data_IF_255763465951
#
_entry.id   IF_255763465951
#
_cell.length_a   1.000
_cell.length_b   1.000
_cell.length_c   1.000
_cell.angle_alpha   90.00
_cell.angle_beta   90.00
_cell.angle_gamma   90.00
#
_symmetry.space_group_name_H-M   'P 1'
#
loop_
_entity.id
_entity.type
_entity.pdbx_description
1 polymer ?
#
# COMPACT_ATOMS: atom_id res chain seq x y z
N UNK A 1 13.39 51.14 -5.92
CA UNK A 1 13.34 50.48 -4.91
C UNK A 1 12.65 49.30 -5.31
N UNK A 2 13.21 48.43 -5.92
CA UNK A 2 12.85 47.44 -6.49
C UNK A 2 12.98 45.76 -4.98
N UNK A 3 12.19 45.78 -4.27
CA UNK A 3 12.97 45.13 -3.29
C UNK A 3 11.35 43.93 -3.31
N UNK A 4 11.45 43.43 -5.10
CA UNK A 4 10.52 42.80 -5.13
C UNK A 4 11.63 40.61 -4.28
N UNK A 5 11.12 40.23 -3.21
CA UNK A 5 11.59 39.02 -2.73
C UNK A 5 11.05 38.12 -3.79
N UNK A 6 12.06 37.67 -4.83
CA UNK A 6 11.93 36.51 -5.35
C UNK A 6 11.28 34.83 -4.63
N UNK A 7 10.40 34.60 -5.62
CA UNK A 7 10.04 33.33 -5.21
C UNK A 7 10.44 32.28 -5.21
N UNK A 8 11.14 31.15 -4.56
CA UNK A 8 11.78 29.74 -4.64
C UNK A 8 10.47 28.86 -4.98
N UNK A 9 10.62 27.63 -6.05
CA UNK A 9 9.96 27.32 -6.03
C UNK A 9 10.47 25.90 -6.07
N UNK A 10 9.85 25.09 -5.18
CA UNK A 10 10.26 23.82 -5.58
C UNK A 10 8.95 22.43 -5.11
N UNK A 11 9.23 21.41 -6.06
CA UNK A 11 8.33 20.68 -6.61
C UNK A 11 8.52 19.30 -6.71
N UNK A 12 7.31 18.67 -5.98
CA UNK A 12 7.50 16.96 -6.31
C UNK A 12 7.07 16.10 -6.88
N UNK A 13 6.97 15.00 -7.09
CA UNK A 13 6.18 14.09 -8.60
C UNK A 13 6.56 12.61 -8.32
N UNK A 14 5.88 11.89 -8.55
CA UNK A 14 5.84 10.56 -8.63
C UNK A 14 5.93 10.12 -10.18
N UNK A 15 5.18 11.15 -10.77
CA UNK A 15 5.44 10.87 -12.14
C UNK A 15 6.13 11.08 -12.92
N UNK A 16 6.70 10.65 -14.46
CA UNK A 16 8.13 11.06 -14.47
C UNK A 16 7.42 12.49 -15.81
N UNK A 17 7.69 13.31 -15.25
CA UNK A 17 7.19 14.35 -16.48
C UNK A 17 7.84 14.72 -17.58
N UNK A 18 8.99 14.27 -17.96
CA UNK A 18 9.36 13.67 -19.41
C UNK A 18 8.48 13.18 -20.31
N UNK A 19 7.67 12.42 -19.69
CA UNK A 19 6.92 11.75 -21.00
C UNK A 19 5.45 12.33 -20.69
N UNK A 20 5.31 12.50 -19.77
CA UNK A 20 4.19 13.61 -19.29
C UNK A 20 4.24 14.52 -20.17
N UNK A 21 5.49 15.48 -20.52
CA UNK A 21 5.10 16.17 -21.76
C UNK A 21 5.37 16.00 -23.01
N UNK A 22 6.26 14.61 -23.14
CA UNK A 22 6.16 14.37 -24.86
C UNK A 22 4.80 13.80 -24.92
N UNK A 23 4.47 13.60 -23.68
CA UNK A 23 2.64 12.99 -24.12
C UNK A 23 1.29 14.26 -24.25
N UNK A 24 1.98 15.49 -24.22
CA UNK A 24 1.08 16.45 -23.72
C UNK A 24 0.31 17.32 -23.08
N UNK A 25 0.32 15.78 -21.48
CA UNK A 25 -0.28 16.15 -20.79
C UNK A 25 0.24 17.05 -19.52
N UNK A 26 1.64 17.60 -20.05
CA UNK A 26 2.47 18.21 -19.11
C UNK A 26 2.77 19.08 -19.66
N UNK A 27 2.48 20.63 -19.77
CA UNK A 27 3.32 21.85 -20.23
C UNK A 27 4.85 21.74 -20.14
N UNK A 28 5.26 21.71 -21.50
CA UNK A 28 6.49 21.96 -21.92
C UNK A 28 7.46 22.79 -21.41
N UNK A 29 7.04 24.36 -21.06
CA UNK A 29 7.89 25.37 -20.96
C UNK A 29 7.82 25.45 -19.16
N UNK A 30 6.86 24.86 -18.68
CA UNK A 30 6.83 24.45 -17.42
C UNK A 30 7.43 23.86 -16.90
N UNK A 31 7.86 22.82 -17.58
CA UNK A 31 8.93 21.21 -17.35
C UNK A 31 9.93 21.64 -17.16
N UNK A 32 10.24 22.58 -18.36
CA UNK A 32 11.95 23.18 -18.74
C UNK A 32 12.61 23.91 -17.66
N UNK A 33 11.40 25.03 -17.30
CA UNK A 33 11.63 25.70 -15.93
C UNK A 33 11.55 24.79 -14.50
N UNK A 34 11.32 24.09 -13.86
CA UNK A 34 10.93 22.71 -12.97
C UNK A 34 12.91 22.33 -13.55
N UNK A 35 12.61 22.00 -14.54
CA UNK A 35 14.13 21.20 -14.93
C UNK A 35 15.17 21.37 -14.80
N UNK A 36 15.73 22.36 -13.84
CA UNK A 36 17.14 23.22 -14.20
C UNK A 36 17.87 22.58 -12.64
N UNK A 37 17.25 21.86 -12.09
CA UNK A 37 17.72 20.86 -10.65
C UNK A 37 16.72 20.25 -10.30
N UNK A 38 17.00 18.90 -10.53
CA UNK A 38 16.53 17.61 -10.68
C UNK A 38 16.99 16.35 -8.76
N UNK A 39 16.87 16.64 -8.13
CA UNK A 39 16.87 15.35 -7.00
C UNK A 39 16.10 14.31 -7.34
N UNK A 40 16.27 13.43 -7.30
CA UNK A 40 16.23 11.67 -7.04
C UNK A 40 16.00 11.66 -5.87
N UNK A 41 14.60 10.97 -5.07
CA UNK A 41 14.07 10.56 -3.69
C UNK A 41 13.86 8.93 -4.39
N UNK A 42 15.24 7.68 -3.72
CA UNK A 42 15.35 7.01 -4.00
C UNK A 42 13.94 5.49 -3.20
N UNK A 43 13.39 4.97 -3.29
CA UNK A 43 12.62 3.91 -2.68
C UNK A 43 13.54 3.26 -1.30
N UNK A 44 12.87 2.90 -0.15
CA UNK A 44 13.35 2.17 0.41
C UNK A 44 14.49 1.05 0.39
N UNK A 45 13.60 0.58 -0.66
CA UNK A 45 14.33 -1.05 -1.14
C UNK A 45 15.62 -0.43 -1.96
N UNK A 46 15.94 0.70 -2.31
CA UNK A 46 17.27 0.91 -2.67
C UNK A 46 18.64 1.40 -1.80
N UNK A 47 17.85 1.31 -0.52
CA UNK A 47 18.82 2.14 0.71
C UNK A 47 18.23 1.31 2.08
N UNK A 48 18.45 0.20 1.92
CA UNK A 48 17.65 -1.00 3.14
C UNK A 48 18.39 -0.48 4.35
N UNK A 49 19.82 -0.11 4.01
CA UNK A 49 20.40 0.53 5.48
C UNK A 49 20.05 1.59 6.08
N UNK A 50 19.08 2.77 5.56
CA UNK A 50 18.34 3.48 6.39
C UNK A 50 17.14 3.16 7.31
N UNK A 51 17.08 2.11 6.45
CA UNK A 51 15.50 1.62 7.27
C UNK A 51 15.52 1.39 8.74
N UNK A 52 16.83 0.99 9.86
CA UNK A 52 16.95 0.72 11.25
C UNK A 52 16.61 1.94 11.69
N UNK A 53 17.40 3.26 11.16
CA UNK A 53 17.57 4.34 11.96
C UNK A 53 16.16 4.91 11.33
N UNK A 54 15.41 5.01 10.46
CA UNK A 54 13.82 5.78 10.50
C UNK A 54 13.06 5.09 11.38
N UNK A 55 12.75 3.63 11.48
CA UNK A 55 12.44 2.79 11.97
C UNK A 55 11.90 2.99 13.74
N UNK A 56 13.39 3.80 14.10
CA UNK A 56 13.27 4.05 15.61
C UNK A 56 13.05 4.76 15.64
N UNK A 57 13.05 6.05 15.06
CA UNK A 57 12.97 7.41 14.70
C UNK A 57 11.41 7.29 14.48
N UNK A 58 10.46 6.58 14.39
CA UNK A 58 8.92 6.33 13.70
C UNK A 58 8.34 6.02 15.10
N UNK A 59 9.47 5.13 15.72
CA UNK A 59 8.74 4.11 16.53
C UNK A 59 8.86 5.31 18.24
N UNK A 60 9.77 5.78 18.29
CA UNK A 60 10.20 6.70 18.90
C UNK A 60 8.87 8.06 19.08
N UNK A 61 8.49 8.68 18.03
CA UNK A 61 7.05 9.37 17.77
C UNK A 61 6.38 8.99 18.11
N UNK A 62 6.01 7.93 18.01
CA UNK A 62 4.76 6.54 17.81
C UNK A 62 4.33 6.70 19.47
N UNK A 63 5.58 5.98 20.36
CA UNK A 63 5.16 5.78 21.52
C UNK A 63 4.93 7.32 21.95
N UNK A 64 6.10 8.62 22.31
CA UNK A 64 5.51 9.60 22.57
C UNK A 64 4.12 9.96 22.33
N UNK A 65 3.83 10.11 21.24
CA UNK A 65 2.24 10.35 20.79
C UNK A 65 1.39 9.53 21.49
N UNK A 66 1.65 8.30 21.44
CA UNK A 66 0.30 7.30 22.23
C UNK A 66 0.93 7.28 23.56
N UNK A 67 1.64 8.56 24.53
CA UNK A 67 2.56 7.60 25.88
C UNK A 67 2.70 6.72 26.33
N UNK A 68 3.32 5.99 25.56
CA UNK A 68 3.61 4.29 25.47
C UNK A 68 4.99 3.98 25.81
N UNK A 69 5.43 3.42 26.80
CA UNK A 69 7.14 3.02 27.24
C UNK A 69 7.44 2.53 25.64
N UNK A 70 8.62 3.36 24.69
CA UNK A 70 9.56 2.61 23.56
C UNK A 70 9.61 0.60 23.72
N UNK A 71 9.07 -0.22 22.68
CA UNK A 71 9.43 -1.57 23.29
C UNK A 71 11.23 -1.85 22.36
N UNK A 72 11.70 -2.85 22.79
CA UNK A 72 12.85 -2.88 22.65
C UNK A 72 12.51 -3.59 20.83
N UNK A 73 13.89 -2.98 20.33
CA UNK A 73 13.77 -3.48 18.97
C UNK A 73 14.64 -4.20 19.03
N UNK A 74 14.67 -5.53 18.66
CA UNK A 74 15.94 -6.67 18.65
C UNK A 74 16.38 -6.68 16.85
N UNK A 75 17.60 -7.11 17.09
CA UNK A 75 18.21 -7.49 15.91
C UNK A 75 17.25 -7.86 14.83
N UNK A 76 16.22 -9.03 15.28
CA UNK A 76 15.75 -10.44 14.33
C UNK A 76 14.51 -9.11 13.55
N UNK A 77 14.29 -8.30 14.75
CA UNK A 77 13.05 -7.01 14.18
C UNK A 77 14.19 -6.65 12.71
N UNK A 78 15.07 -5.95 13.44
CA UNK A 78 15.79 -5.29 12.45
C UNK A 78 15.83 -6.09 11.32
N UNK A 79 16.46 -7.24 11.44
CA UNK A 79 16.69 -7.98 9.87
C UNK A 79 15.64 -8.34 9.05
N UNK A 80 14.32 -8.67 9.94
CA UNK A 80 12.92 -8.83 9.44
C UNK A 80 12.43 -7.11 8.51
N UNK A 81 12.82 -6.38 9.22
CA UNK A 81 12.26 -4.71 8.64
C UNK A 81 13.63 -4.47 7.32
N UNK A 82 14.73 -5.09 7.27
CA UNK A 82 15.48 -4.35 6.10
C UNK A 82 15.00 -5.85 5.05
N UNK A 83 14.66 -6.73 5.53
CA UNK A 83 14.24 -7.41 3.95
C UNK A 83 13.08 -7.57 3.61
N UNK A 84 12.02 -6.69 3.84
CA UNK A 84 11.00 -6.30 3.36
C UNK A 84 11.05 -5.54 1.81
N UNK A 85 9.95 -5.35 1.05
CA UNK A 85 10.17 -4.17 0.36
C UNK A 85 9.41 -2.82 0.28
N UNK A 86 9.06 -2.72 1.44
CA UNK A 86 8.03 -1.39 2.14
C UNK A 86 6.94 -0.89 0.38
N UNK A 87 6.03 -1.44 0.52
CA UNK A 87 5.37 -0.62 -0.17
C UNK A 87 4.38 0.15 0.40
N UNK A 88 4.66 1.37 -0.31
CA UNK A 88 4.13 2.74 -0.07
C UNK A 88 5.27 3.76 0.65
N UNK A 89 6.90 2.76 0.77
CA UNK A 89 8.06 3.69 1.42
C UNK A 89 7.98 4.28 3.13
N UNK A 90 8.56 5.19 2.83
CA UNK A 90 8.55 5.89 4.31
C UNK A 90 7.13 5.87 5.38
N UNK A 91 6.15 5.97 4.36
CA UNK A 91 4.59 5.25 4.89
C UNK A 91 4.48 4.45 5.41
N UNK A 92 4.30 3.68 4.87
CA UNK A 92 4.81 1.67 5.14
C UNK A 92 5.62 1.59 6.45
N UNK A 93 6.81 2.29 6.04
CA UNK A 93 7.56 2.19 7.73
C UNK A 93 7.33 2.88 8.79
N UNK A 94 6.75 4.20 8.40
CA UNK A 94 6.03 4.43 9.80
C UNK A 94 5.09 4.12 10.10
N UNK A 95 3.67 3.19 9.59
CA UNK A 95 2.61 3.10 9.91
C UNK A 95 3.17 1.19 10.65
N UNK A 96 4.17 0.63 9.99
CA UNK A 96 4.91 -0.41 10.73
C UNK A 96 5.27 -0.27 12.44
N UNK A 97 5.94 1.14 12.19
CA UNK A 97 6.44 1.56 13.24
C UNK A 97 5.48 1.71 14.56
N UNK A 98 4.48 2.42 14.08
CA UNK A 98 3.29 2.76 14.84
C UNK A 98 2.56 1.27 15.29
N UNK A 99 2.06 0.32 14.28
CA UNK A 99 2.15 -0.81 15.21
C UNK A 99 2.62 -1.58 16.05
N UNK A 100 3.88 -1.47 15.63
CA UNK A 100 5.09 -2.18 16.78
C UNK A 100 5.00 -1.40 18.44
N UNK A 101 4.73 -0.10 18.41
CA UNK A 101 4.56 0.83 19.50
C UNK A 101 3.42 0.32 20.06
N UNK A 102 1.87 -0.25 19.49
CA UNK A 102 0.77 -0.77 19.65
C UNK A 102 1.03 -2.51 20.27
N UNK A 103 2.26 -2.98 20.19
CA UNK A 103 2.37 -4.11 20.11
C UNK A 103 1.25 -5.01 19.01
N UNK A 104 0.54 -4.64 18.20
CA UNK A 104 0.33 -4.82 17.25
C UNK A 104 0.90 -5.87 16.53
N UNK A 105 0.34 -7.57 16.06
CA UNK A 105 1.22 -8.03 15.43
C UNK A 105 1.60 -7.70 13.74
N UNK A 106 2.92 -8.08 13.47
CA UNK A 106 2.79 -7.57 11.56
C UNK A 106 1.97 -8.23 11.01
N UNK A 107 0.88 -7.24 10.63
CA UNK A 107 -0.04 -7.92 9.51
C UNK A 107 0.48 -7.34 8.28
N UNK A 108 0.35 -8.52 7.37
CA UNK A 108 0.92 -8.29 6.05
C UNK A 108 0.01 -6.85 5.42
N UNK A 109 0.37 -5.24 5.22
CA UNK A 109 0.16 -4.51 5.28
C UNK A 109 0.71 -4.33 4.17
N UNK A 110 -0.05 -4.81 2.75
CA UNK A 110 -0.21 -4.38 1.29
C UNK A 110 -0.81 -3.25 1.33
N UNK A 111 -0.21 -2.24 2.12
CA UNK A 111 -0.82 -0.48 2.17
C UNK A 111 -0.50 -0.20 0.11
N UNK A 112 -1.55 -0.63 -0.56
CA UNK A 112 -1.98 -0.64 -1.64
C UNK A 112 -3.09 -0.91 -2.33
N UNK A 113 -3.75 -1.58 -1.43
CA UNK A 113 -5.65 -2.02 -1.49
C UNK A 113 -6.36 -0.81 -1.26
N UNK A 114 -6.56 -0.19 -2.42
CA UNK A 114 -7.28 0.93 -2.83
C UNK A 114 -9.11 0.39 -2.35
N UNK A 115 -9.99 1.20 -2.13
CA UNK A 115 -11.76 0.61 -1.63
C UNK A 115 -11.71 -0.51 -2.15
N UNK A 116 -11.22 -0.44 -3.77
CA UNK A 116 -11.61 -1.52 -4.76
C UNK A 116 -11.20 -2.89 -4.56
N UNK A 117 -10.07 -3.02 -3.61
CA UNK A 117 -8.91 -4.39 -3.23
C UNK A 117 -9.32 -4.91 -1.73
N UNK A 118 -10.14 -3.79 -0.60
CA UNK A 118 -10.64 -3.97 0.42
C UNK A 118 -11.77 -5.12 -0.17
N UNK A 119 -12.94 -4.20 -0.70
CA UNK A 119 -14.00 -4.46 -1.76
C UNK A 119 -13.90 -6.09 -2.06
N UNK A 120 -12.94 -6.07 -2.72
CA UNK A 120 -12.13 -7.61 -3.70
C UNK A 120 -11.98 -8.72 -2.36
N UNK A 121 -11.36 -8.27 -1.39
CA UNK A 121 -11.23 -9.32 -0.11
C UNK A 121 -12.44 -9.43 0.55
N UNK A 122 -13.10 -8.93 0.78
CA UNK A 122 -14.28 -8.89 1.25
C UNK A 122 -15.64 -9.66 0.45
N UNK A 123 -15.77 -9.46 -0.98
CA UNK A 123 -16.50 -10.49 -1.85
C UNK A 123 -15.55 -11.52 -1.99
N UNK A 124 -14.41 -12.00 -1.99
CA UNK A 124 -13.78 -13.06 -2.37
C UNK A 124 -14.39 -13.80 -0.88
N UNK A 125 -13.74 -13.36 0.08
CA UNK A 125 -14.70 -14.25 1.38
C UNK A 125 -16.13 -14.55 1.18
N UNK A 126 -16.93 -13.04 1.02
CA UNK A 126 -18.66 -13.93 1.30
C UNK A 126 -18.54 -15.19 -0.05
N UNK A 127 -18.06 -15.08 -1.12
CA UNK A 127 -18.22 -15.98 -2.10
C UNK A 127 -17.83 -17.60 -1.36
N UNK A 128 -16.21 -17.60 -0.72
CA UNK A 128 -15.97 -18.58 -0.28
C UNK A 128 -16.81 -18.80 0.60
N UNK A 129 -17.39 -18.16 1.72
CA UNK A 129 -18.38 -18.56 2.74
C UNK A 129 -19.90 -19.50 2.15
N UNK A 130 -19.86 -19.07 0.64
CA UNK A 130 -21.18 -19.07 0.37
C UNK A 130 -21.20 -20.81 -0.29
N UNK A 131 -20.05 -20.80 -0.48
CA UNK A 131 -19.66 -22.47 -1.51
C UNK A 131 -19.51 -23.07 -0.50
N UNK A 132 -18.54 -23.46 0.68
CA UNK A 132 -18.65 -24.11 1.80
C UNK A 132 -19.76 -24.53 2.80
N UNK A 133 -21.23 -23.62 2.64
CA UNK A 133 -22.10 -23.53 3.38
C UNK A 133 -22.94 -24.15 2.10
N UNK A 134 -22.99 -24.10 1.25
CA UNK A 134 -23.66 -24.97 0.11
C UNK A 134 -22.97 -26.36 -0.54
N UNK A 135 -21.88 -26.96 0.26
CA UNK A 135 -20.91 -27.84 -0.44
C UNK A 135 -20.31 -27.94 -1.74
N UNK A 136 -20.16 -26.75 -2.48
CA UNK A 136 -19.53 -26.38 -3.75
C UNK A 136 -20.71 -26.05 -4.68
N UNK A 137 -21.74 -26.40 -4.07
CA UNK A 137 -22.91 -25.67 -5.12
C UNK A 137 -22.77 -24.54 -5.60
N UNK A 138 -22.06 -24.02 -7.07
CA UNK A 138 -22.17 -22.30 -7.26
C UNK A 138 -23.51 -22.07 -7.64
N UNK A 139 -24.31 -23.05 -7.78
CA UNK A 139 -26.06 -22.38 -8.29
C UNK A 139 -26.83 -22.07 -6.82
N UNK A 140 -26.71 -22.79 -6.33
CA UNK A 140 -27.34 -22.34 -4.64
C UNK A 140 -26.43 -21.15 -4.06
N UNK A 141 -25.23 -21.35 -4.21
CA UNK A 141 -24.46 -20.14 -3.48
C UNK A 141 -25.10 -18.50 -4.71
N UNK A 142 -25.14 -18.95 -6.02
CA UNK A 142 -25.61 -17.39 -6.41
C UNK A 142 -27.15 -17.12 -6.01
N UNK A 143 -27.91 -18.23 -5.59
CA UNK A 143 -29.48 -17.81 -5.02
C UNK A 143 -29.28 -17.45 -3.57
N UNK A 144 -28.47 -17.27 -2.77
CA UNK A 144 -28.13 -17.13 -1.62
C UNK A 144 -27.11 -15.48 -2.03
N UNK A 145 -26.55 -15.36 -2.39
CA UNK A 145 -26.12 -14.31 -2.56
C UNK A 145 -26.74 -13.04 -3.27
N UNK A 146 -27.93 -13.96 -4.13
CA UNK A 146 -28.83 -12.73 -4.94
C UNK A 146 -28.06 -12.30 -6.23
N UNK A 147 -26.89 -13.27 -6.60
CA UNK A 147 -26.52 -13.13 -8.08
C UNK A 147 -27.04 -13.71 -9.02
N UNK A 148 -26.78 -13.25 -10.15
CA UNK A 148 -27.12 -13.58 -11.21
C UNK A 148 -26.05 -14.90 -11.54
N UNK A 149 -26.17 -16.13 -11.93
CA UNK A 149 -25.47 -16.59 -12.56
C UNK A 149 -23.77 -16.63 -13.01
N UNK A 150 -24.18 -15.81 -14.11
CA UNK A 150 -22.82 -15.60 -14.86
C UNK A 150 -22.07 -14.82 -13.99
N UNK A 151 -22.76 -13.99 -13.19
CA UNK A 151 -21.92 -12.86 -12.56
C UNK A 151 -21.30 -13.67 -11.65
N UNK A 152 -21.81 -14.45 -11.09
CA UNK A 152 -21.15 -15.45 -9.91
C UNK A 152 -19.70 -16.06 -10.22
N UNK A 153 -19.99 -17.09 -11.65
CA UNK A 153 -18.73 -17.10 -12.69
C UNK A 153 -17.65 -16.14 -12.81
N UNK A 154 -18.48 -15.02 -13.09
CA UNK A 154 -17.21 -13.90 -13.07
C UNK A 154 -16.49 -13.75 -12.25
N UNK A 155 -17.36 -13.96 -11.37
CA UNK A 155 -16.68 -13.41 -10.07
C UNK A 155 -15.58 -14.40 -9.26
N UNK A 156 -15.76 -15.68 -9.15
CA UNK A 156 -15.54 -16.64 -9.17
C UNK A 156 -13.81 -16.99 -9.89
N UNK A 157 -13.91 -16.96 -10.95
CA UNK A 157 -13.08 -16.61 -11.72
C UNK A 157 -11.93 -15.72 -12.11
N UNK A 158 -12.79 -14.19 -11.57
CA UNK A 158 -11.32 -13.07 -10.91
C UNK A 158 -10.83 -13.74 -9.59
N UNK A 159 -11.60 -14.12 -9.01
CA UNK A 159 -10.63 -13.93 -7.33
C UNK A 159 -9.99 -15.68 -7.94
N UNK A 160 -9.99 -17.09 -8.64
CA UNK A 160 -9.35 -17.73 -8.29
C UNK A 160 -10.07 -18.84 -8.09
N UNK A 161 -11.44 -19.01 -7.84
CA UNK A 161 -12.30 -19.59 -6.59
C UNK A 161 -12.64 -20.71 -7.90
N UNK A 162 -12.20 -21.77 -7.56
CA UNK A 162 -13.03 -23.23 -8.01
C UNK A 162 -14.00 -23.96 -6.99
N UNK A 163 -15.53 -23.81 -7.29
CA UNK A 163 -16.45 -24.80 -6.54
C UNK A 163 -15.93 -25.81 -6.51
N UNK A 164 -15.65 -26.53 -7.29
CA UNK A 164 -14.87 -27.95 -7.11
C UNK A 164 -14.34 -28.40 -5.53
N UNK A 165 -13.18 -27.08 -5.55
CA UNK A 165 -12.38 -27.15 -3.58
C UNK A 165 -12.94 -27.07 -2.54
N UNK A 166 -14.64 -27.10 -2.76
CA UNK A 166 -15.34 -26.97 -1.40
C UNK A 166 -16.98 -28.02 -1.60
N UNK A 167 -16.69 -28.95 -2.66
CA UNK A 167 -17.37 -30.11 -2.74
C UNK A 167 -16.48 -31.18 -1.47
N UNK A 168 -16.86 -31.63 -0.67
CA UNK A 168 -16.91 -32.96 0.33
C UNK A 168 -17.26 -33.97 -0.42
#
# INVERSE_FOLDING_TARGET
>A
MDGGGGARVIAGTYRDLTSEAQAGRFHADLYYRLDAMRLRVPALRERPEDIPVMFRHYLSQACEQAALPEPDVTPAVVARLMAQDWPGNARGLMNAAMRFALGLPDGDEDEGTGLAEQMARVERSLLEDALRRQGGNATLAAQVLRLPRKTLYDKLARHGIRPEDYRL
#
